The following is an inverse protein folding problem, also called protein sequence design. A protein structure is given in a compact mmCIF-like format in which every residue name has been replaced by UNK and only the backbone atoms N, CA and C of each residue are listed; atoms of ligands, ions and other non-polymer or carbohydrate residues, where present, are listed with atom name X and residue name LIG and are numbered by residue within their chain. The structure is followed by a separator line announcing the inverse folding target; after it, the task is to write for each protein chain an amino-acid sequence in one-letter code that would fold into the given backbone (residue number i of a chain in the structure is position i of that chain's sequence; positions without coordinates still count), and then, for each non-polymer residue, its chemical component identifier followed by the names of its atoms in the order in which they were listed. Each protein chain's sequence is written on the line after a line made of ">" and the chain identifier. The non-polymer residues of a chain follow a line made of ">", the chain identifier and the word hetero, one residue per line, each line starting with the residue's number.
data_IF_630638402017
#
_entry.id   IF_630638402017
#
_cell.length_a   1.000
_cell.length_b   1.000
_cell.length_c   1.000
_cell.angle_alpha   90.00
_cell.angle_beta   90.00
_cell.angle_gamma   90.00
#
_symmetry.space_group_name_H-M   'P 1'
#
loop_
_entity.id
_entity.type
_entity.pdbx_description
1 polymer ?
#
# COMPACT_ATOMS: atom_id res chain seq x y z
N UNK A 1 18.10 15.01 -18.55
CA UNK A 1 16.46 14.68 -18.77
C UNK A 1 17.32 12.88 -18.25
N UNK A 2 17.16 13.24 -16.46
CA UNK A 2 17.54 11.59 -16.50
C UNK A 2 16.07 11.21 -16.06
N UNK A 3 16.20 9.59 -16.70
CA UNK A 3 15.29 8.61 -16.79
C UNK A 3 14.65 8.72 -14.79
N UNK A 4 13.55 8.78 -14.78
CA UNK A 4 12.75 8.58 -13.22
C UNK A 4 13.14 6.80 -13.04
N UNK A 5 13.76 6.62 -11.85
CA UNK A 5 14.26 5.46 -11.62
C UNK A 5 12.60 4.51 -12.00
N UNK A 6 13.00 3.29 -12.24
CA UNK A 6 11.50 2.70 -12.59
C UNK A 6 10.54 2.10 -11.35
N UNK A 7 11.40 2.20 -9.90
CA UNK A 7 11.65 1.56 -8.51
C UNK A 7 10.16 1.77 -7.88
N UNK A 8 10.07 3.29 -7.99
CA UNK A 8 9.85 3.75 -6.87
C UNK A 8 8.17 4.19 -6.92
N UNK A 9 7.90 4.60 -8.35
CA UNK A 9 6.40 4.22 -8.56
C UNK A 9 5.42 3.18 -8.29
N UNK A 10 6.58 2.10 -8.29
CA UNK A 10 5.72 0.49 -8.17
C UNK A 10 4.60 0.84 -6.81
N UNK A 11 4.82 0.82 -5.57
CA UNK A 11 4.35 1.11 -4.60
C UNK A 11 2.94 1.61 -4.72
N UNK A 12 3.08 2.82 -5.01
CA UNK A 12 1.94 3.90 -5.35
C UNK A 12 1.10 3.23 -6.58
N UNK A 13 1.32 2.95 -7.94
CA UNK A 13 0.64 2.46 -8.71
C UNK A 13 0.29 0.93 -9.04
N UNK A 14 0.85 0.13 -8.41
CA UNK A 14 0.58 -1.25 -8.44
C UNK A 14 0.13 -1.67 -6.96
N UNK A 15 0.66 -1.62 -5.68
CA UNK A 15 -0.04 -2.16 -4.47
C UNK A 15 -1.23 -1.16 -4.30
N UNK A 16 -1.35 -0.08 -4.36
CA UNK A 16 -2.72 0.93 -3.76
C UNK A 16 -3.62 0.96 -4.94
N UNK A 17 -3.09 1.14 -6.25
CA UNK A 17 -3.72 1.79 -7.48
C UNK A 17 -4.64 0.59 -8.05
N UNK A 18 -3.76 -0.46 -8.38
CA UNK A 18 -3.61 -1.94 -8.92
C UNK A 18 -4.36 -2.54 -8.14
N UNK A 19 -3.44 -3.17 -7.09
CA UNK A 19 -4.05 -4.42 -6.39
C UNK A 19 -5.56 -3.73 -5.06
N UNK A 20 -5.37 -2.58 -4.19
CA UNK A 20 -5.90 -2.78 -2.97
C UNK A 20 -7.27 -1.76 -3.76
N UNK A 21 -7.34 -0.64 -4.56
CA UNK A 21 -8.61 -0.27 -5.14
C UNK A 21 -9.00 -0.45 -5.96
N UNK A 22 -8.40 -1.61 -6.74
CA UNK A 22 -8.55 -1.89 -8.16
C UNK A 22 -9.63 -3.21 -7.65
N UNK A 23 -8.41 -4.54 -7.54
CA UNK A 23 -9.01 -5.76 -7.53
C UNK A 23 -9.63 -6.07 -6.33
N UNK A 24 -9.22 -4.87 -4.77
CA UNK A 24 -10.12 -5.70 -3.72
C UNK A 24 -10.73 -5.13 -3.10
N UNK A 25 -11.42 -3.82 -3.98
CA UNK A 25 -12.24 -2.80 -4.09
C UNK A 25 -13.62 -2.73 -5.25
N UNK A 26 -12.98 -2.27 -5.94
CA UNK A 26 -13.81 -1.81 -7.12
C UNK A 26 -14.34 -3.45 -7.27
N UNK A 27 -13.25 -4.29 -7.82
CA UNK A 27 -14.10 -5.29 -8.38
C UNK A 27 -15.72 -5.74 -8.06
N UNK A 28 -15.64 -6.17 -6.53
CA UNK A 28 -16.62 -6.48 -5.59
C UNK A 28 -17.83 -5.08 -5.98
N UNK A 29 -17.22 -4.14 -5.78
CA UNK A 29 -18.55 -3.22 -5.35
C UNK A 29 -18.69 -2.88 -6.94
N UNK A 30 -18.57 -3.03 -7.83
CA UNK A 30 -18.97 -2.73 -9.22
C UNK A 30 -19.83 -3.86 -9.84
N UNK A 31 -19.29 -5.15 -9.23
CA UNK A 31 -20.35 -6.08 -9.24
C UNK A 31 -21.12 -6.72 -8.67
N UNK A 32 -21.18 -5.70 -7.68
CA UNK A 32 -22.46 -5.90 -6.70
C UNK A 32 -22.29 -7.44 -6.51
N UNK A 33 -21.22 -8.13 -6.29
CA UNK A 33 -21.52 -9.40 -5.96
C UNK A 33 -20.38 -9.90 -4.70
N UNK A 34 -21.05 -10.70 -3.68
CA UNK A 34 -20.45 -11.10 -2.52
C UNK A 34 -19.12 -12.15 -2.51
N UNK A 35 -19.82 -12.96 -3.86
CA UNK A 35 -18.99 -13.75 -3.72
C UNK A 35 -17.02 -13.66 -4.29
N UNK A 36 -17.23 -11.97 -4.88
CA UNK A 36 -16.46 -11.44 -5.54
C UNK A 36 -15.10 -10.65 -4.46
N UNK A 37 -16.06 -10.62 -3.15
CA UNK A 37 -15.18 -9.80 -1.88
C UNK A 37 -13.96 -10.58 -1.51
N UNK A 38 -13.14 -9.99 -1.39
CA UNK A 38 -11.70 -10.60 -0.82
C UNK A 38 -11.92 -11.81 0.31
N UNK A 39 -12.66 -11.25 1.21
CA UNK A 39 -13.49 -12.39 2.68
C UNK A 39 -14.67 -13.00 2.38
N UNK A 40 -15.09 -13.05 1.39
CA UNK A 40 -16.80 -13.48 1.71
C UNK A 40 -16.78 -14.65 2.44
N UNK A 41 -15.92 -15.68 2.42
CA UNK A 41 -16.45 -16.43 3.26
C UNK A 41 -16.34 -16.44 5.04
N UNK A 42 -15.48 -15.25 5.09
CA UNK A 42 -15.24 -14.77 6.80
C UNK A 42 -15.79 -13.51 6.88
N UNK A 43 -16.32 -12.67 6.00
CA UNK A 43 -17.26 -11.59 6.51
C UNK A 43 -16.05 -10.36 6.82
N UNK A 44 -14.95 -10.36 6.42
CA UNK A 44 -13.89 -9.96 7.32
C UNK A 44 -13.09 -8.52 6.41
N UNK A 45 -13.78 -8.13 5.03
CA UNK A 45 -13.57 -7.68 4.40
C UNK A 45 -13.08 -6.31 4.77
N UNK A 46 -13.56 -5.75 5.39
CA UNK A 46 -13.30 -3.84 6.11
C UNK A 46 -12.34 -4.46 6.55
N UNK A 47 -11.73 -4.94 7.77
CA UNK A 47 -10.26 -5.43 8.12
C UNK A 47 -8.89 -5.93 7.53
N UNK A 48 -9.22 -6.59 6.27
CA UNK A 48 -8.32 -6.81 5.55
C UNK A 48 -8.25 -5.50 4.47
N UNK A 49 -9.02 -4.65 4.10
CA UNK A 49 -8.79 -3.95 3.65
C UNK A 49 -7.57 -2.78 4.25
N UNK A 50 -8.60 -2.16 5.53
CA UNK A 50 -8.13 -1.31 6.15
C UNK A 50 -6.17 -1.54 6.40
N UNK A 51 -6.07 -3.13 6.86
CA UNK A 51 -4.91 -3.26 7.50
C UNK A 51 -3.88 -3.78 6.25
N UNK A 52 -4.17 -3.85 4.69
CA UNK A 52 -3.49 -3.73 3.56
C UNK A 52 -3.10 -2.37 3.37
N UNK A 53 -4.09 -1.16 3.53
CA UNK A 53 -4.14 0.14 3.32
C UNK A 53 -2.65 1.04 4.70
N UNK A 54 -2.53 0.16 5.64
CA UNK A 54 -1.95 0.63 6.96
C UNK A 54 -0.73 -0.13 6.77
N UNK A 55 -0.45 -1.71 6.05
CA UNK A 55 0.72 -2.14 5.42
C UNK A 55 1.50 -1.40 4.44
N UNK A 56 0.81 -0.85 3.17
CA UNK A 56 1.40 -0.24 2.38
C UNK A 56 2.03 1.34 3.05
N UNK A 57 1.30 1.88 3.76
CA UNK A 57 1.65 2.92 4.67
C UNK A 57 2.70 2.66 5.47
N UNK A 58 2.61 1.79 6.34
CA UNK A 58 4.11 0.97 7.13
C UNK A 58 5.44 0.96 6.30
N UNK A 59 5.23 0.32 4.65
CA UNK A 59 6.10 0.13 3.98
C UNK A 59 6.71 1.54 3.30
N UNK A 60 5.98 2.48 3.20
CA UNK A 60 5.97 3.58 2.71
C UNK A 60 6.93 4.40 3.39
N UNK A 61 6.55 4.80 4.73
CA UNK A 61 7.15 5.16 5.73
C UNK A 61 8.81 4.44 6.64
N UNK A 62 8.52 3.10 6.52
CA UNK A 62 9.74 2.58 6.71
C UNK A 62 9.11 2.63 8.15
N UNK A 63 8.54 2.18 8.76
CA UNK A 63 8.16 1.86 10.58
C UNK A 63 7.08 0.84 10.32
N UNK A 64 6.75 0.14 11.54
CA UNK A 64 6.10 -0.84 11.63
C UNK A 64 5.84 -1.06 13.07
N UNK A 65 4.47 -0.89 13.59
CA UNK A 65 4.12 -1.43 15.32
C UNK A 65 4.15 -3.47 15.35
N UNK A 66 5.16 -3.40 16.67
CA UNK A 66 4.61 -4.98 16.35
C UNK A 66 3.67 -5.14 17.59
N UNK A 67 3.27 -6.60 17.58
CA UNK A 67 1.89 -6.79 18.52
C UNK A 67 2.05 -6.60 19.97
N UNK A 68 3.33 -6.18 20.44
CA UNK A 68 4.37 -6.27 21.77
C UNK A 68 4.49 -4.39 22.04
N UNK A 69 3.78 -4.16 20.90
CA UNK A 69 4.38 -2.32 21.14
C UNK A 69 5.42 -1.95 20.61
N UNK A 70 6.20 -2.40 20.36
CA UNK A 70 7.66 -2.18 20.15
C UNK A 70 7.69 -1.74 18.68
N UNK A 71 8.32 -1.05 18.49
CA UNK A 71 8.77 -0.29 16.88
C UNK A 71 9.73 -0.80 16.16
N UNK A 72 9.37 -1.56 14.73
CA UNK A 72 10.51 -1.48 13.95
C UNK A 72 10.92 -0.31 12.96
N UNK A 73 11.51 -0.06 12.82
CA UNK A 73 12.15 1.64 12.25
C UNK A 73 13.57 1.29 11.37
N UNK A 74 13.60 2.13 9.91
CA UNK A 74 14.75 1.44 9.39
C UNK A 74 14.25 2.79 8.18
N UNK A 75 15.09 2.53 6.65
CA UNK A 75 15.44 3.26 5.79
C UNK A 75 13.86 2.84 5.64
N UNK A 76 13.65 4.16 4.29
CA UNK A 76 12.05 4.34 4.08
C UNK A 76 11.86 5.17 2.60
N UNK A 77 11.43 4.57 1.97
CA UNK A 77 10.87 5.53 0.14
C UNK A 77 10.28 6.75 0.02
N UNK A 78 9.90 6.77 1.56
CA UNK A 78 9.63 8.44 1.75
C UNK A 78 10.97 9.42 2.16
N UNK A 79 12.13 8.82 2.36
CA UNK A 79 13.50 9.25 2.56
C UNK A 79 14.13 9.36 1.35
N UNK A 80 14.17 8.33 0.44
CA UNK A 80 14.49 8.18 -0.43
C UNK A 80 13.75 9.32 -1.85
N UNK A 81 12.59 9.17 -2.05
CA UNK A 81 12.17 9.98 -2.78
C UNK A 81 12.52 11.85 -1.99
N UNK A 82 12.04 11.98 -0.63
CA UNK A 82 12.88 13.27 -0.30
C UNK A 82 14.12 13.72 -0.82
N UNK A 83 14.73 12.82 -0.51
CA UNK A 83 16.25 12.94 -1.10
C UNK A 83 16.69 13.24 -2.52
N UNK A 84 15.90 12.34 -3.38
CA UNK A 84 15.71 12.46 -4.59
C UNK A 84 14.90 14.00 -5.19
N UNK A 85 13.89 14.50 -4.82
CA UNK A 85 13.59 15.62 -5.13
C UNK A 85 14.36 17.02 -4.64
N UNK A 86 14.81 16.98 -3.35
CA UNK A 86 16.11 17.86 -3.29
C UNK A 86 17.24 17.51 -3.96
N UNK A 87 17.54 16.43 -4.80
CA UNK A 87 18.43 16.79 -5.93
C UNK A 87 17.88 17.41 -7.10
N UNK A 88 16.42 17.81 -7.25
CA UNK A 88 16.34 18.06 -8.72
C UNK A 88 15.75 19.15 -8.54
N UNK A 89 15.88 19.89 -7.71
CA UNK A 89 15.92 21.52 -6.97
C UNK A 89 16.93 22.30 -7.07
#
# INVERSE_FOLDING_TARGET
>A
MHVLQPNFQAIALSLSLGELAGERMNVALLAHSQEDEHSCFSDNTHNDIAENARSIQNIFNGTYTRTDGSKLEGASLAQLVAAKDAKAS
#
